data_IF_233615499033
#
_entry.id   IF_233615499033
#
_cell.length_a   1.000
_cell.length_b   1.000
_cell.length_c   1.000
_cell.angle_alpha   90.00
_cell.angle_beta   90.00
_cell.angle_gamma   90.00
#
_symmetry.space_group_name_H-M   'P 1'
#
loop_
_entity.id
_entity.type
_entity.pdbx_description
1 polymer ?
#
# COMPACT_ATOMS: atom_id res chain seq x y z
N UNK A 1 -2.87 -9.36 -46.42
CA UNK A 1 -1.76 -9.42 -45.46
C UNK A 1 -1.08 -7.51 -46.21
N UNK A 2 -1.27 -6.53 -45.33
CA UNK A 2 -0.85 -5.51 -45.67
C UNK A 2 0.39 -5.10 -44.65
N UNK A 3 1.47 -5.46 -44.53
CA UNK A 3 2.95 -5.66 -44.17
C UNK A 3 3.92 -4.31 -43.96
N UNK A 4 2.94 -3.25 -43.44
CA UNK A 4 3.75 -1.68 -43.64
C UNK A 4 4.82 -1.97 -42.96
N UNK A 5 6.43 -1.54 -43.52
CA UNK A 5 7.61 -1.44 -42.70
C UNK A 5 7.44 0.06 -42.34
N UNK A 6 7.39 0.22 -40.85
CA UNK A 6 7.95 1.49 -40.24
C UNK A 6 9.17 1.56 -40.41
N UNK A 7 9.25 2.64 -41.03
CA UNK A 7 10.80 3.34 -41.15
C UNK A 7 11.09 3.41 -39.63
N UNK A 8 12.79 3.25 -39.70
CA UNK A 8 13.81 2.90 -38.30
C UNK A 8 13.18 4.14 -37.56
N UNK A 9 13.34 5.71 -38.31
CA UNK A 9 12.96 7.07 -37.79
C UNK A 9 10.97 7.06 -37.09
N UNK A 10 10.25 6.22 -37.12
CA UNK A 10 8.71 6.26 -36.51
C UNK A 10 9.17 5.34 -35.23
N UNK A 11 9.79 3.98 -35.33
CA UNK A 11 9.79 3.08 -34.49
C UNK A 11 10.66 3.56 -33.54
N UNK A 12 11.69 4.88 -33.63
CA UNK A 12 13.02 5.11 -32.32
C UNK A 12 11.58 6.31 -31.81
N UNK A 13 11.03 7.00 -32.43
CA UNK A 13 10.02 7.85 -32.06
C UNK A 13 8.91 7.01 -31.15
N UNK A 14 8.48 6.31 -31.96
CA UNK A 14 7.25 5.29 -30.76
C UNK A 14 7.86 5.01 -29.73
N UNK A 15 9.27 4.26 -29.76
CA UNK A 15 9.64 3.80 -28.44
C UNK A 15 10.01 4.70 -27.95
N UNK A 16 10.55 5.87 -27.78
CA UNK A 16 10.79 7.36 -27.12
C UNK A 16 9.56 7.49 -26.32
N UNK A 17 8.36 7.62 -27.02
CA UNK A 17 6.73 7.67 -26.65
C UNK A 17 6.36 6.58 -25.51
N UNK A 18 7.00 5.26 -25.75
CA UNK A 18 6.16 4.35 -24.81
C UNK A 18 6.87 4.64 -23.54
N UNK A 19 8.63 5.15 -23.77
CA UNK A 19 9.35 4.96 -22.73
C UNK A 19 9.24 6.45 -21.41
N UNK A 20 8.65 7.13 -22.23
CA UNK A 20 8.25 8.53 -21.85
C UNK A 20 7.18 8.46 -21.32
N UNK A 21 6.11 7.85 -21.61
CA UNK A 21 4.67 7.51 -20.88
C UNK A 21 4.99 6.29 -19.47
N UNK A 22 5.85 5.46 -19.37
CA UNK A 22 6.36 4.45 -18.94
C UNK A 22 6.42 4.89 -17.54
N UNK A 23 7.20 6.58 -17.20
CA UNK A 23 8.25 7.04 -16.59
C UNK A 23 7.20 7.78 -15.59
N UNK A 24 5.98 8.71 -16.44
CA UNK A 24 5.44 9.56 -16.11
C UNK A 24 4.04 8.36 -15.19
N UNK A 25 4.19 7.43 -15.35
CA UNK A 25 3.23 6.25 -14.53
C UNK A 25 4.06 5.70 -13.33
N UNK A 26 5.20 5.71 -13.00
CA UNK A 26 5.92 5.46 -11.98
C UNK A 26 6.08 6.59 -10.48
N UNK A 27 5.76 7.98 -11.38
CA UNK A 27 5.98 9.09 -10.59
C UNK A 27 4.69 9.27 -10.03
N UNK A 28 3.34 8.26 -9.95
CA UNK A 28 1.80 8.55 -9.60
C UNK A 28 2.09 7.56 -8.31
N UNK A 29 2.65 7.32 -7.67
CA UNK A 29 2.71 6.64 -6.46
C UNK A 29 3.18 6.89 -4.96
N UNK A 30 3.91 8.09 -4.90
CA UNK A 30 4.85 8.95 -3.39
C UNK A 30 4.39 10.21 -3.82
N UNK A 31 4.70 10.68 -2.44
CA UNK A 31 4.05 12.23 -2.35
C UNK A 31 4.88 13.13 -1.02
N UNK A 32 5.77 13.90 -0.98
CA UNK A 32 6.35 14.25 -0.10
C UNK A 32 5.88 16.16 0.44
N UNK A 33 6.15 16.20 1.97
CA UNK A 33 5.51 17.20 2.42
C UNK A 33 4.06 17.64 2.86
N UNK A 34 3.68 15.96 3.20
CA UNK A 34 2.03 15.91 3.10
C UNK A 34 1.71 15.90 4.56
N UNK A 35 0.82 16.89 4.59
CA UNK A 35 0.03 16.49 6.52
C UNK A 35 -0.38 15.07 6.74
N UNK A 36 0.10 14.83 7.99
CA UNK A 36 -0.50 13.41 8.33
C UNK A 36 -0.95 13.88 9.48
N UNK A 37 -2.68 13.91 9.93
CA UNK A 37 -2.81 13.72 11.44
C UNK A 37 -2.69 12.48 11.91
N UNK A 38 -3.74 12.55 13.02
CA UNK A 38 -4.03 11.30 13.75
C UNK A 38 -5.30 10.76 14.27
N UNK A 39 -5.94 9.75 14.35
CA UNK A 39 -6.71 9.15 14.89
C UNK A 39 -6.87 8.36 15.30
N UNK A 40 -7.84 7.94 16.84
CA UNK A 40 -7.66 6.89 17.65
C UNK A 40 -8.68 5.50 17.30
N UNK A 41 -8.50 5.28 16.22
CA UNK A 41 -8.90 3.93 15.68
C UNK A 41 -8.76 2.63 17.01
N UNK A 42 -7.48 2.33 17.17
CA UNK A 42 -6.92 1.71 18.47
C UNK A 42 -7.40 0.15 17.79
N UNK A 43 -6.80 -0.32 16.84
CA UNK A 43 -7.17 -1.25 16.40
C UNK A 43 -6.53 -2.66 17.59
N UNK A 44 -5.97 -2.25 17.99
CA UNK A 44 -5.54 -3.94 19.22
C UNK A 44 -6.65 -4.15 19.92
N UNK A 45 -7.32 -3.12 20.60
CA UNK A 45 -8.50 -2.86 21.50
C UNK A 45 -9.75 -3.42 20.41
N UNK A 46 -9.84 -3.61 19.32
CA UNK A 46 -10.92 -3.80 18.69
C UNK A 46 -10.72 -5.36 17.90
N UNK A 47 -9.61 -6.14 18.16
CA UNK A 47 -9.20 -7.72 17.65
C UNK A 47 -8.91 -7.25 16.19
N UNK A 48 -8.32 -5.59 15.71
CA UNK A 48 -8.12 -5.11 14.25
C UNK A 48 -9.20 -5.29 13.46
N UNK A 49 -10.54 -5.57 14.28
CA UNK A 49 -11.75 -5.80 13.31
C UNK A 49 -12.40 -4.28 12.18
N UNK A 50 -12.54 -4.37 11.22
CA UNK A 50 -12.98 -2.99 10.23
C UNK A 50 -14.25 -2.64 10.54
N UNK A 51 -15.13 -3.88 10.81
CA UNK A 51 -16.71 -3.04 10.98
C UNK A 51 -16.34 -2.27 12.60
N UNK A 52 -16.06 -2.75 13.84
CA UNK A 52 -15.84 -2.30 14.83
C UNK A 52 -15.75 -0.76 14.82
N UNK A 53 -14.22 -0.57 13.74
CA UNK A 53 -14.17 0.84 13.91
C UNK A 53 -14.75 1.61 12.55
N UNK A 54 -15.55 1.26 12.05
CA UNK A 54 -16.78 1.83 11.07
C UNK A 54 -15.41 2.06 9.99
N UNK A 55 -14.73 1.65 9.28
CA UNK A 55 -13.51 2.49 8.69
C UNK A 55 -14.40 1.99 6.91
N UNK A 56 -14.20 3.29 5.97
CA UNK A 56 -14.51 2.99 4.71
C UNK A 56 -14.30 1.57 3.92
N UNK A 57 -13.11 0.88 4.56
CA UNK A 57 -12.77 -0.18 3.91
C UNK A 57 -13.25 -1.36 4.12
N UNK A 58 -14.28 -1.12 5.17
CA UNK A 58 -14.78 -2.55 5.98
C UNK A 58 -15.42 -3.25 4.78
N UNK A 59 -16.42 -3.08 4.12
CA UNK A 59 -16.88 -3.03 3.07
C UNK A 59 -15.85 -4.26 1.75
N UNK A 60 -15.11 -3.75 1.89
CA UNK A 60 -14.28 -4.96 0.99
C UNK A 60 -13.20 -5.86 1.82
N UNK A 61 -12.93 -5.32 2.71
CA UNK A 61 -11.78 -6.11 3.59
C UNK A 61 -11.84 -6.33 4.68
N UNK A 62 -12.88 -6.06 5.63
CA UNK A 62 -13.56 -6.83 6.79
C UNK A 62 -13.19 -8.48 7.00
N UNK A 63 -13.32 -8.95 5.84
CA UNK A 63 -13.52 -10.50 6.15
C UNK A 63 -11.68 -11.45 6.34
N UNK A 64 -10.72 -10.14 5.87
CA UNK A 64 -9.51 -10.73 5.72
C UNK A 64 -9.37 -11.22 7.05
N UNK A 65 -8.24 -12.15 6.75
CA UNK A 65 -7.29 -12.97 8.22
C UNK A 65 -7.01 -11.76 8.90
N UNK A 66 -6.99 -12.12 10.53
CA UNK A 66 -6.28 -11.39 11.53
C UNK A 66 -5.16 -10.94 11.47
N UNK A 67 -4.30 -12.08 10.96
CA UNK A 67 -2.94 -11.36 10.51
C UNK A 67 -2.67 -10.61 9.43
N UNK A 68 -3.28 -10.38 8.08
CA UNK A 68 -3.63 -9.33 7.26
C UNK A 68 -3.93 -7.83 7.72
N UNK A 69 -5.22 -8.03 8.69
CA UNK A 69 -5.33 -7.21 9.32
C UNK A 69 -4.59 -6.45 10.47
N UNK A 70 -3.82 -7.30 11.18
CA UNK A 70 -2.69 -6.52 12.10
C UNK A 70 -1.15 -6.23 12.03
N UNK A 71 -0.86 -6.61 10.71
CA UNK A 71 0.26 -6.80 9.96
C UNK A 71 0.87 -5.71 9.94
N UNK A 72 0.05 -4.75 10.03
CA UNK A 72 0.65 -3.00 9.98
C UNK A 72 -0.22 -2.36 10.60
N UNK A 73 0.15 -0.74 11.34
CA UNK A 73 -0.84 0.52 11.45
C UNK A 73 -1.69 0.48 10.65
N UNK A 74 -2.38 1.26 11.25
CA UNK A 74 -3.89 1.70 10.17
C UNK A 74 -3.92 3.37 10.27
N UNK A 75 -4.29 3.55 8.74
CA UNK A 75 -4.74 4.71 8.13
C UNK A 75 -5.85 4.75 7.22
N UNK A 76 -5.98 6.23 7.21
CA UNK A 76 -6.89 7.05 6.08
C UNK A 76 -6.05 7.68 5.13
N UNK A 77 -6.36 7.82 3.81
CA UNK A 77 -5.57 8.16 2.63
C UNK A 77 -6.37 9.12 2.13
N UNK A 78 -6.13 9.88 1.17
CA UNK A 78 -6.20 11.22 0.66
C UNK A 78 -5.40 11.88 0.09
N UNK A 79 -4.16 11.23 0.32
CA UNK A 79 -2.65 12.45 0.29
C UNK A 79 -2.94 12.48 -1.64
N UNK A 80 -2.57 13.42 -2.13
CA UNK A 80 -1.82 14.23 -3.50
C UNK A 80 -1.93 13.28 -4.65
N UNK A 81 -1.38 12.19 -4.20
CA UNK A 81 -0.93 11.01 -5.53
C UNK A 81 -1.09 9.79 -4.96
N UNK A 82 -1.47 9.05 -6.11
CA UNK A 82 -2.10 7.54 -6.17
C UNK A 82 -3.23 7.25 -6.03
N UNK A 83 -4.27 6.14 -6.00
CA UNK A 83 -5.42 5.44 -5.91
C UNK A 83 -6.32 6.31 -4.57
N UNK A 84 -7.17 6.72 -4.70
CA UNK A 84 -8.10 7.27 -3.65
C UNK A 84 -9.54 6.35 -3.16
N UNK A 85 -10.15 6.83 -2.01
CA UNK A 85 -11.60 5.75 -2.05
C UNK A 85 -11.17 4.08 -2.28
N UNK A 86 -11.97 3.72 -2.59
CA UNK A 86 -12.00 1.78 -2.85
C UNK A 86 -10.92 1.71 -3.47
N UNK A 87 -9.95 2.25 -4.50
CA UNK A 87 -8.74 1.64 -4.74
C UNK A 87 -8.29 2.01 -4.40
N UNK A 88 -7.73 2.59 -3.23
CA UNK A 88 -6.99 2.39 -2.22
C UNK A 88 -6.98 1.10 -1.08
N UNK A 89 -8.08 0.90 -0.82
CA UNK A 89 -8.01 -0.28 -0.15
C UNK A 89 -7.57 -1.21 0.46
N UNK A 90 -6.90 -1.70 1.50
CA UNK A 90 -5.60 -2.18 1.71
C UNK A 90 -4.35 -2.75 1.07
N UNK A 91 -3.89 -1.14 0.08
CA UNK A 91 -2.60 -1.58 -0.35
C UNK A 91 -1.97 -0.82 1.30
N UNK A 92 -0.66 -0.55 0.88
CA UNK A 92 0.21 0.04 2.36
C UNK A 92 1.03 0.74 1.92
N UNK A 93 1.47 1.77 2.44
CA UNK A 93 2.65 2.98 2.42
C UNK A 93 3.64 2.80 3.38
N UNK A 94 4.79 3.18 2.66
CA UNK A 94 6.12 3.46 3.46
C UNK A 94 5.56 4.99 4.09
N UNK A 95 5.33 5.44 5.13
CA UNK A 95 5.09 6.60 5.31
C UNK A 95 6.23 7.04 6.50
N UNK A 96 6.96 8.28 5.96
CA UNK A 96 8.63 8.62 7.28
C UNK A 96 8.23 10.41 7.70
N UNK A 97 8.39 10.38 8.23
CA UNK A 97 8.46 12.00 9.33
C UNK A 97 9.56 12.83 8.80
N UNK A 98 9.49 13.85 7.78
CA UNK A 98 10.46 14.84 6.75
C UNK A 98 11.30 15.47 7.98
N UNK A 99 11.47 15.18 9.15
CA UNK A 99 11.67 16.01 10.29
C UNK A 99 12.72 15.16 10.70
N UNK A 100 12.34 14.20 11.55
CA UNK A 100 12.99 13.01 12.44
C UNK A 100 13.58 11.79 11.26
N UNK A 101 13.14 11.62 10.01
CA UNK A 101 13.57 10.46 9.19
C UNK A 101 12.61 8.97 9.81
N UNK A 102 12.41 9.13 10.92
CA UNK A 102 11.56 8.46 11.48
C UNK A 102 10.77 7.37 9.99
N UNK A 103 10.31 6.33 10.24
CA UNK A 103 9.23 5.55 9.34
C UNK A 103 8.70 4.48 9.39
N UNK A 104 7.62 4.22 8.93
CA UNK A 104 6.67 3.02 9.14
C UNK A 104 6.00 2.93 8.00
N UNK A 105 5.46 1.03 7.78
CA UNK A 105 4.08 1.24 7.08
C UNK A 105 3.49 0.87 7.55
N UNK A 106 2.05 1.67 6.91
CA UNK A 106 0.76 1.76 7.52
C UNK A 106 0.34 0.66 6.15
N UNK A 107 -1.12 0.17 6.46
CA UNK A 107 -2.32 -0.35 5.41
C UNK A 107 -3.35 0.77 5.87
N UNK A 108 -3.96 1.31 4.32
CA UNK A 108 -4.73 2.24 4.40
C UNK A 108 -6.17 1.40 4.82
N UNK A 109 -6.98 1.82 5.47
CA UNK A 109 -8.13 1.40 5.45
C UNK A 109 -9.25 2.03 5.83
N UNK A 110 -9.01 3.25 5.10
CA UNK A 110 -9.97 4.37 4.97
C UNK A 110 -9.95 5.19 5.09
N UNK A 111 -10.75 6.33 4.40
CA UNK A 111 -10.61 7.58 3.80
C UNK A 111 -10.61 8.58 4.58
N UNK A 112 -10.01 9.90 4.15
CA UNK A 112 -9.92 11.58 4.47
C UNK A 112 -10.38 12.04 3.77
N UNK A 113 -10.38 13.40 4.08
CA UNK A 113 -10.44 15.10 3.39
C UNK A 113 -9.58 15.95 3.58
N UNK A 114 -8.57 15.79 4.37
CA UNK A 114 -7.65 16.93 4.52
C UNK A 114 -6.45 16.97 4.00
N UNK A 115 -6.59 15.93 2.78
CA UNK A 115 -5.21 16.02 1.41
C UNK A 115 -4.41 15.16 1.91
N UNK A 116 -4.02 14.67 3.25
CA UNK A 116 -2.68 13.40 3.16
C UNK A 116 -3.37 12.20 3.72
N UNK A 117 -3.28 12.35 5.23
CA UNK A 117 -3.20 11.06 5.60
C UNK A 117 -3.90 11.05 6.85
N UNK A 118 -4.36 10.43 7.41
CA UNK A 118 -4.76 10.65 8.96
C UNK A 118 -4.72 8.76 9.55
N UNK A 119 -3.21 8.71 10.50
CA UNK A 119 -2.70 7.98 11.04
C UNK A 119 -3.37 7.46 11.90
N UNK A 120 -3.24 6.11 12.37
CA UNK A 120 -3.82 5.60 13.77
C UNK A 120 -2.76 5.89 15.04
N UNK A 121 -3.22 6.85 15.68
CA UNK A 121 -1.99 7.07 17.13
C UNK A 121 -1.03 6.49 17.45
N UNK A 122 -1.36 5.05 18.36
CA UNK A 122 -0.67 4.06 18.71
C UNK A 122 -0.05 3.22 18.02
N UNK A 123 -0.39 3.36 17.10
CA UNK A 123 0.36 1.87 15.92
C UNK A 123 1.11 2.68 14.69
N UNK A 124 0.71 4.26 14.27
CA UNK A 124 1.35 4.53 13.16
C UNK A 124 2.67 6.02 13.61
N UNK A 125 0.99 7.04 13.97
CA UNK A 125 1.45 8.20 14.57
C UNK A 125 2.77 8.52 15.22
N UNK A 126 2.05 8.24 16.89
CA UNK A 126 3.16 8.07 17.88
C UNK A 126 4.50 7.37 17.80
N UNK A 127 4.73 6.41 16.87
CA UNK A 127 5.85 5.32 16.72
C UNK A 127 6.65 6.35 15.83
N UNK A 128 6.43 7.43 14.68
CA UNK A 128 7.33 8.37 13.77
C UNK A 128 7.34 9.65 14.34
N UNK A 129 6.74 9.93 15.32
CA UNK A 129 6.90 11.43 16.03
C UNK A 129 7.50 11.23 17.42
N UNK A 130 9.11 10.74 17.26
CA UNK A 130 10.23 10.69 17.55
C UNK A 130 10.66 11.46 18.32
N UNK A 131 9.81 12.87 18.54
CA UNK A 131 10.51 13.75 19.44
C UNK A 131 9.62 14.97 20.18
N UNK A 132 7.88 14.09 19.89
CA UNK A 132 6.61 14.41 19.74
C UNK A 132 6.44 16.20 19.55
N UNK A 133 6.80 16.99 18.39
CA UNK A 133 6.65 17.76 17.83
C UNK A 133 5.17 17.64 16.94
N UNK A 134 4.78 16.76 15.77
CA UNK A 134 4.05 16.19 15.68
C UNK A 134 2.98 16.24 16.67
N UNK A 135 2.78 15.84 17.50
CA UNK A 135 1.62 15.50 18.43
C UNK A 135 1.45 17.38 18.77
N UNK A 136 2.32 17.93 19.13
CA UNK A 136 2.19 19.52 19.47
C UNK A 136 1.54 20.28 18.28
N UNK A 137 1.86 20.47 17.12
CA UNK A 137 1.57 20.84 15.70
C UNK A 137 0.23 19.84 15.35
N UNK A 138 0.07 19.01 16.49
CA UNK A 138 -1.63 18.27 15.87
C UNK A 138 -1.41 17.84 14.15
N UNK A 139 -0.04 17.60 13.71
CA UNK A 139 0.28 16.89 12.73
C UNK A 139 1.63 16.37 12.48
N UNK A 140 1.98 15.53 11.45
CA UNK A 140 3.18 15.30 11.28
C UNK A 140 3.24 16.02 9.80
N UNK A 141 4.55 16.44 9.12
CA UNK A 141 4.96 16.24 7.96
C UNK A 141 5.67 15.22 7.25
N UNK A 142 5.10 14.43 6.47
CA UNK A 142 5.43 13.12 5.47
C UNK A 142 5.82 13.41 4.37
N UNK A 143 6.82 12.48 4.26
CA UNK A 143 6.59 11.54 2.58
C UNK A 143 6.12 10.44 2.54
N UNK A 144 5.57 10.04 1.73
CA UNK A 144 4.73 8.47 1.29
C UNK A 144 5.24 8.10 -0.01
N UNK A 145 4.97 6.44 0.07
CA UNK A 145 5.36 5.75 -0.66
C UNK A 145 4.57 4.55 -0.98
N UNK A 146 3.34 4.29 -1.88
CA UNK A 146 2.83 3.14 -2.21
C UNK A 146 3.79 1.99 -2.50
N UNK A 147 4.06 0.55 -1.08
CA UNK A 147 4.65 -0.13 -1.06
C UNK A 147 4.03 -1.73 -1.43
N UNK A 148 4.69 -2.88 -1.24
CA UNK A 148 3.67 -3.92 -1.47
C UNK A 148 3.56 -4.31 -0.18
N UNK A 149 2.26 -4.86 0.52
CA UNK A 149 2.40 -5.62 1.79
C UNK A 149 3.00 -6.56 2.27
N UNK A 150 3.65 -7.32 1.24
CA UNK A 150 3.93 -8.77 1.22
C UNK A 150 3.20 -9.38 1.31
N UNK A 151 3.19 -10.29 1.56
CA UNK A 151 2.26 -11.55 1.68
C UNK A 151 1.88 -12.13 2.80
N UNK A 152 1.31 -12.52 3.92
CA UNK A 152 1.66 -13.27 4.74
C UNK A 152 1.81 -14.63 4.48
N UNK A 153 1.74 -15.01 3.65
CA UNK A 153 1.63 -16.59 3.31
C UNK A 153 3.08 -16.80 3.09
N UNK A 154 4.45 -15.62 2.74
CA UNK A 154 5.86 -15.54 2.06
C UNK A 154 6.58 -15.66 3.69
N UNK A 155 6.30 -14.95 4.88
CA UNK A 155 6.80 -15.22 5.91
C UNK A 155 7.02 -16.70 6.77
N UNK A 156 5.77 -17.63 6.37
CA UNK A 156 5.90 -19.28 6.76
C UNK A 156 6.79 -19.74 6.03
N UNK A 157 6.97 -19.25 4.37
CA UNK A 157 7.59 -20.20 3.78
C UNK A 157 9.05 -20.19 3.67
N UNK A 158 9.66 -18.56 4.35
CA UNK A 158 10.41 -17.87 4.49
C UNK A 158 11.88 -18.64 5.96
N UNK A 159 10.42 -18.78 7.61
CA UNK A 159 10.60 -19.79 8.41
C UNK A 159 10.98 -20.82 7.92
N UNK A 160 10.36 -21.79 6.94
CA UNK A 160 10.99 -23.20 6.78
C UNK A 160 11.71 -23.82 5.87
N UNK A 161 12.46 -22.56 5.84
CA UNK A 161 14.04 -23.58 4.61
C UNK A 161 13.12 -23.70 3.17
N UNK A 162 13.62 -23.02 2.46
CA UNK A 162 13.55 -23.12 1.23
C UNK A 162 13.53 -24.46 0.41
N UNK A 163 12.90 -24.86 -0.31
CA UNK A 163 12.76 -25.97 -1.48
C UNK A 163 11.88 -25.45 -2.13
N UNK A 164 12.53 -24.75 -3.60
CA UNK A 164 11.61 -24.97 -4.40
C UNK A 164 11.25 -26.99 -5.29
N UNK A 165 9.90 -26.39 -5.50
CA UNK A 165 9.82 -27.00 -7.03
C UNK A 165 8.16 -26.37 -7.59
N UNK A 166 8.24 -25.66 -8.53
CA UNK A 166 7.30 -25.42 -9.65
C UNK A 166 6.88 -26.99 -10.31
N UNK A 167 6.12 -27.18 -10.48
CA UNK A 167 5.41 -28.04 -11.54
C UNK A 167 3.96 -27.51 -11.55
N UNK A 168 3.71 -26.87 -12.43
CA UNK A 168 2.40 -26.63 -13.03
C UNK A 168 2.52 -27.64 -13.97
N UNK A 169 1.42 -29.00 -14.06
CA UNK A 169 1.24 -29.40 -15.11
C UNK A 169 -0.36 -29.59 -14.73
N UNK A 170 -1.11 -29.67 -15.65
CA UNK A 170 -2.46 -30.06 -15.50
C UNK A 170 -1.93 -31.60 -16.51
N UNK A 171 -2.96 -32.71 -16.38
CA UNK A 171 -3.92 -33.60 -16.89
C UNK A 171 -4.83 -34.01 -16.10
N UNK A 172 -6.15 -34.08 -16.57
CA UNK A 172 -6.11 -35.18 -16.13
C UNK A 172 -6.89 -36.07 -17.37
N UNK A 173 -6.85 -37.12 -16.95
CA UNK A 173 -7.63 -38.13 -17.74
C UNK A 173 -7.93 -39.95 -17.43
N UNK A 174 -9.07 -39.73 -16.59
CA UNK A 174 -10.10 -41.20 -16.80
C UNK A 174 -9.44 -42.54 -16.75
N UNK A 175 -9.96 -43.08 -16.11
CA UNK A 175 -10.17 -44.71 -16.39
C UNK A 175 -9.74 -46.26 -15.80
N UNK A 176 -10.06 -46.78 -15.62
CA UNK A 176 -10.16 -48.48 -15.41
C UNK A 176 -8.55 -48.75 -14.25
N UNK A 177 -9.34 -49.73 -13.57
CA UNK A 177 -10.18 -50.94 -13.54
C UNK A 177 -10.31 -51.27 -11.64
#
# INVERSE_FOLDING_TARGET
MVAGKMTGGARLALVAALLCAAVAMAAAQQASGVRATYNFYRPQNINWDLNAASVFCATWDASKSFEWRSKYGWTAFCGPAGPRGQASCGKCLLVTNQRTGASTTVRIVDQCSNGGLDLDYDTAFRPIDTDGQGLNDGHLTVSYQFVDCGNPQQVEEAAAGGAASSTYSGAVPRNIM
#
